data_IF_068470617373
#
_entry.id   IF_068470617373
#
_cell.length_a   1.000
_cell.length_b   1.000
_cell.length_c   1.000
_cell.angle_alpha   90.00
_cell.angle_beta   90.00
_cell.angle_gamma   90.00
#
_symmetry.space_group_name_H-M   'P 1'
#
loop_
_entity.id
_entity.type
_entity.pdbx_description
1 polymer ?
#
# COMPACT_ATOMS: atom_id res chain seq x y z
N UNK A 1 13.80 -29.99 6.13
CA UNK A 1 14.44 -29.37 6.81
C UNK A 1 14.22 -28.06 7.54
N UNK A 2 14.40 -27.75 8.72
CA UNK A 2 13.91 -27.02 9.53
C UNK A 2 15.29 -25.43 9.20
N UNK A 3 14.83 -24.10 9.17
CA UNK A 3 16.56 -23.07 8.62
C UNK A 3 16.44 -22.20 9.92
N UNK A 4 16.98 -21.31 10.70
CA UNK A 4 16.95 -20.11 11.56
C UNK A 4 16.33 -19.05 10.41
N UNK A 5 14.87 -19.05 10.76
CA UNK A 5 14.31 -17.33 10.40
C UNK A 5 15.29 -15.94 10.34
N UNK A 6 15.27 -15.42 9.27
CA UNK A 6 15.43 -14.15 9.39
C UNK A 6 14.27 -13.42 10.27
N UNK A 7 14.76 -12.26 11.31
CA UNK A 7 13.80 -11.72 12.27
C UNK A 7 12.73 -10.86 11.40
N UNK A 8 11.46 -11.31 11.78
CA UNK A 8 9.85 -10.71 11.02
C UNK A 8 9.93 -9.36 11.37
N UNK A 9 10.05 -8.95 9.41
CA UNK A 9 9.84 -7.29 9.48
C UNK A 9 8.75 -6.82 10.40
N UNK A 10 8.97 -5.77 11.39
CA UNK A 10 7.83 -5.31 12.55
C UNK A 10 7.58 -3.91 11.67
N UNK A 11 6.46 -3.43 11.68
CA UNK A 11 6.18 -2.67 11.06
C UNK A 11 5.09 -2.32 12.23
N UNK A 12 5.47 -0.87 13.01
CA UNK A 12 5.31 -0.56 13.55
C UNK A 12 3.27 0.38 13.31
N UNK A 13 2.63 0.30 13.86
CA UNK A 13 0.67 0.48 13.23
C UNK A 13 0.71 1.79 14.01
N UNK A 14 1.77 2.44 13.09
CA UNK A 14 1.68 4.39 13.39
C UNK A 14 1.17 4.65 12.16
N UNK A 15 0.79 6.35 11.80
CA UNK A 15 0.87 7.29 10.32
C UNK A 15 1.88 7.55 9.73
N UNK A 16 3.07 6.83 10.18
CA UNK A 16 4.04 7.16 8.97
C UNK A 16 3.59 6.12 7.80
N UNK A 17 4.37 7.17 6.31
CA UNK A 17 4.20 6.33 5.06
C UNK A 17 4.99 5.17 5.36
N UNK A 18 4.37 4.16 4.33
CA UNK A 18 5.28 3.10 4.36
C UNK A 18 6.86 3.62 4.33
N UNK A 19 7.07 4.29 3.33
CA UNK A 19 8.48 4.74 2.90
C UNK A 19 9.42 5.16 4.29
N UNK A 20 8.66 5.85 4.94
CA UNK A 20 9.44 6.55 6.05
C UNK A 20 9.58 5.85 7.79
N UNK A 21 8.57 4.57 7.48
CA UNK A 21 9.06 3.31 8.59
C UNK A 21 10.06 2.28 8.06
N UNK A 22 10.25 2.09 6.50
CA UNK A 22 11.28 1.68 5.96
C UNK A 22 13.04 1.98 6.48
N UNK A 23 12.61 3.08 5.66
CA UNK A 23 13.85 4.13 6.65
C UNK A 23 14.13 4.52 7.54
N UNK A 24 13.29 3.87 8.64
CA UNK A 24 13.26 4.32 9.95
C UNK A 24 14.15 2.83 10.83
N UNK A 25 14.10 1.84 9.66
CA UNK A 25 14.52 0.73 10.25
C UNK A 25 15.78 0.41 9.61
N UNK A 26 16.43 1.30 8.44
CA UNK A 26 17.38 1.17 7.57
C UNK A 26 17.12 0.27 6.23
N UNK A 27 16.18 -0.04 5.76
CA UNK A 27 15.78 -0.79 4.89
C UNK A 27 15.30 0.24 4.16
N UNK A 28 16.03 0.10 2.63
CA UNK A 28 15.59 0.83 1.39
C UNK A 28 14.31 0.44 1.43
N UNK A 29 13.12 0.97 0.94
CA UNK A 29 11.71 0.78 0.46
C UNK A 29 11.81 0.38 -1.00
N UNK A 30 11.67 -1.32 -1.51
CA UNK A 30 11.32 -1.41 -3.06
C UNK A 30 9.99 -1.46 -2.77
N UNK A 31 9.19 -0.72 -3.63
CA UNK A 31 7.91 -0.84 -3.92
C UNK A 31 7.91 -1.37 -5.67
N UNK A 32 6.82 -2.33 -5.85
CA UNK A 32 7.12 -2.38 -7.27
C UNK A 32 5.48 -2.12 -7.73
N UNK A 33 5.46 -0.85 -8.44
CA UNK A 33 3.56 -1.19 -9.30
C UNK A 33 3.48 -2.05 -9.85
N UNK A 34 2.35 -3.57 -9.56
CA UNK A 34 1.65 -3.79 -10.19
C UNK A 34 0.78 -3.40 -11.10
N UNK A 35 -0.27 -2.23 -10.64
CA UNK A 35 -1.67 -1.97 -11.60
C UNK A 35 -1.66 -0.59 -11.12
N UNK A 36 -1.41 0.83 -12.27
CA UNK A 36 -2.32 1.40 -11.72
C UNK A 36 -3.33 2.62 -12.94
N UNK A 37 -4.53 2.27 -12.12
CA UNK A 37 -5.75 2.87 -13.10
C UNK A 37 -7.02 3.61 -12.34
N UNK A 38 -7.77 3.41 -12.64
CA UNK A 38 -9.09 4.50 -12.43
C UNK A 38 -10.44 3.62 -12.39
N UNK A 39 -11.17 3.19 -11.29
CA UNK A 39 -12.34 3.11 -11.33
C UNK A 39 -13.59 3.65 -10.97
N UNK A 40 -14.96 3.10 -10.85
CA UNK A 40 -15.79 3.69 -10.51
C UNK A 40 -16.43 3.44 -9.63
N UNK A 41 -16.45 5.00 -8.08
CA UNK A 41 -16.89 4.77 -6.64
C UNK A 41 -18.02 3.78 -6.86
N UNK A 42 -17.91 2.51 -6.12
CA UNK A 42 -19.10 2.01 -6.01
C UNK A 42 -19.88 2.20 -4.51
N UNK A 43 -20.32 1.94 -3.78
CA UNK A 43 -21.16 2.02 -2.71
C UNK A 43 -20.55 1.76 -1.14
N UNK A 44 -19.30 1.38 -1.09
CA UNK A 44 -18.39 1.24 -0.23
C UNK A 44 -17.51 1.93 -0.29
N UNK A 45 -17.20 2.30 -1.51
CA UNK A 45 -15.80 2.96 -1.67
C UNK A 45 -16.30 4.62 -1.28
N UNK A 46 -17.63 5.30 -2.13
CA UNK A 46 -17.67 6.44 -2.34
C UNK A 46 -17.87 7.33 -0.61
N UNK A 47 -18.70 6.40 0.13
CA UNK A 47 -18.41 7.04 1.53
C UNK A 47 -17.46 6.58 2.20
N UNK A 48 -16.45 6.04 2.07
CA UNK A 48 -14.77 5.90 2.52
C UNK A 48 -13.99 6.99 2.37
N UNK A 49 -14.26 7.68 1.05
CA UNK A 49 -13.80 8.69 0.35
C UNK A 49 -14.41 10.11 0.11
N UNK A 50 -15.56 10.35 0.93
CA UNK A 50 -16.37 11.35 0.91
C UNK A 50 -16.44 11.93 -0.28
N UNK A 51 -17.08 10.93 -1.55
CA UNK A 51 -17.58 11.39 -2.97
C UNK A 51 -18.66 10.59 -3.43
N UNK A 52 -18.97 11.18 -4.11
CA UNK A 52 -20.37 10.79 -4.64
C UNK A 52 -20.16 9.28 -4.98
N UNK A 53 -21.27 8.45 -5.23
CA UNK A 53 -21.45 7.06 -5.55
C UNK A 53 -20.90 7.66 -7.87
N UNK A 54 -19.96 6.48 -8.41
CA UNK A 54 -20.39 6.98 -9.62
C UNK A 54 -18.68 7.75 -10.01
N UNK A 55 -18.46 8.62 -9.17
CA UNK A 55 -17.14 9.43 -9.39
C UNK A 55 -15.67 8.69 -9.49
N UNK A 56 -15.01 9.04 -10.28
CA UNK A 56 -13.64 8.49 -10.67
C UNK A 56 -12.54 8.74 -9.38
N UNK A 57 -11.92 7.32 -9.19
CA UNK A 57 -11.33 6.78 -7.67
C UNK A 57 -10.17 6.20 -8.42
N UNK A 58 -8.71 6.85 -8.29
CA UNK A 58 -7.42 6.63 -8.61
C UNK A 58 -7.25 4.99 -7.62
N UNK A 59 -7.12 4.33 -8.41
CA UNK A 59 -6.95 2.56 -7.86
C UNK A 59 -4.63 2.76 -8.08
N UNK A 60 -4.37 2.29 -6.99
CA UNK A 60 -3.31 1.60 -7.12
C UNK A 60 -2.53 0.87 -6.69
N UNK A 61 -1.91 -0.26 -6.91
CA UNK A 61 -1.68 -1.47 -6.47
C UNK A 61 0.52 -1.80 -6.56
N UNK A 62 0.59 -2.10 -5.52
CA UNK A 62 1.38 -2.29 -5.05
C UNK A 62 2.08 -3.48 -4.51
N UNK A 63 3.39 -3.90 -4.94
CA UNK A 63 3.57 -5.49 -4.34
C UNK A 63 5.02 -4.18 -3.12
N UNK A 64 4.86 -4.46 -1.79
CA UNK A 64 5.70 -4.17 -1.15
C UNK A 64 6.89 -5.01 -1.10
N UNK A 65 8.50 -4.39 -0.73
CA UNK A 65 9.36 -5.93 -1.06
C UNK A 65 10.14 -5.22 0.37
N UNK A 66 10.86 -6.02 1.28
CA UNK A 66 12.11 -5.77 2.28
C UNK A 66 13.15 -6.43 1.32
N UNK A 67 14.23 -5.97 0.95
CA UNK A 67 15.39 -6.63 0.78
C UNK A 67 15.31 -7.42 -0.50
N UNK A 68 14.45 -7.10 -1.41
CA UNK A 68 14.31 -7.79 -2.76
C UNK A 68 12.77 -8.99 -2.27
N UNK A 69 12.79 -9.37 -1.08
CA UNK A 69 11.57 -10.40 -0.33
C UNK A 69 9.99 -10.11 -0.31
N UNK A 70 9.13 -10.43 -1.42
CA UNK A 70 8.15 -9.73 -1.10
C UNK A 70 7.13 -9.89 -0.15
N UNK A 71 6.69 -8.63 0.28
CA UNK A 71 6.04 -8.84 1.88
C UNK A 71 4.74 -8.69 2.00
N UNK A 72 4.17 -7.50 1.01
CA UNK A 72 2.94 -7.27 0.64
C UNK A 72 1.67 -6.92 -0.21
N UNK A 73 0.94 -7.12 -0.56
CA UNK A 73 -0.14 -6.45 -1.64
C UNK A 73 -0.56 -5.12 -1.16
N UNK A 74 -0.44 -3.79 -1.72
CA UNK A 74 -0.98 -2.79 -1.26
C UNK A 74 -2.10 -1.80 -2.21
N UNK A 75 -3.22 -2.17 -1.52
CA UNK A 75 -4.13 -1.22 -2.47
C UNK A 75 -4.88 -0.10 -1.85
N UNK A 76 -4.42 0.74 -2.25
CA UNK A 76 -4.90 2.76 -2.39
C UNK A 76 -5.90 3.17 -3.22
N UNK A 77 -6.79 3.63 -2.78
CA UNK A 77 -7.34 4.21 -3.24
C UNK A 77 -8.00 6.04 -3.03
N UNK A 78 -7.56 6.86 -3.97
CA UNK A 78 -6.96 7.82 -3.85
C UNK A 78 -8.34 8.57 -4.41
N UNK A 79 -9.41 9.88 -3.68
CA UNK A 79 -10.06 10.85 -4.31
C UNK A 79 -9.58 11.69 -5.62
N UNK A 80 -10.40 11.30 -7.17
CA UNK A 80 -9.54 12.27 -8.21
C UNK A 80 -9.85 13.81 -7.89
N UNK A 81 -11.09 14.12 -7.03
CA UNK A 81 -10.47 15.56 -6.77
C UNK A 81 -9.78 15.85 -5.32
N UNK A 82 -9.02 16.74 -5.93
CA UNK A 82 -8.20 17.15 -5.14
C UNK A 82 -8.64 19.12 -4.19
#
# INVERSE_FOLDING_TARGET
GTFVAKPKVAQALQLPSYPEDMRAQGLEPPSRLIEVGSITADDRIAPLLDIKPGSRVLRIERLRLANGDPMAIEVAHLSAKR
#
